data_IF_977145490485
#
_entry.id   IF_977145490485
#
_cell.length_a   1.000
_cell.length_b   1.000
_cell.length_c   1.000
_cell.angle_alpha   90.00
_cell.angle_beta   90.00
_cell.angle_gamma   90.00
#
_symmetry.space_group_name_H-M   'P 1'
#
loop_
_entity.id
_entity.type
_entity.pdbx_description
1 polymer ?
#
# COMPACT_ATOMS: atom_id res chain seq x y z
N UNK A 1 -16.49 18.25 17.12
CA UNK A 1 -15.15 17.62 16.72
C UNK A 1 -14.54 16.82 18.61
N UNK A 2 -14.33 17.68 19.32
CA UNK A 2 -13.82 17.21 20.73
C UNK A 2 -14.53 15.48 21.10
N UNK A 3 -16.15 16.07 21.26
CA UNK A 3 -17.12 14.77 21.48
C UNK A 3 -17.03 13.46 20.23
N UNK A 4 -16.48 13.97 18.96
CA UNK A 4 -16.87 12.69 18.09
C UNK A 4 -15.60 12.01 17.92
N UNK A 5 -14.27 12.34 18.14
CA UNK A 5 -13.18 12.01 18.28
C UNK A 5 -12.66 11.40 19.81
N UNK A 6 -13.46 11.52 20.91
CA UNK A 6 -13.37 11.76 22.12
C UNK A 6 -11.68 11.74 22.37
N UNK A 7 -11.61 13.15 22.04
CA UNK A 7 -9.89 13.38 22.82
C UNK A 7 -9.62 13.80 24.58
N UNK A 8 -10.47 13.57 24.97
CA UNK A 8 -10.91 13.77 26.28
C UNK A 8 -10.31 12.33 27.33
N UNK A 9 -11.04 11.09 26.11
CA UNK A 9 -10.82 9.84 26.58
C UNK A 9 -9.75 8.79 26.13
N UNK A 10 -9.27 9.91 25.20
CA UNK A 10 -7.95 9.55 24.64
C UNK A 10 -6.43 10.50 25.02
N UNK A 11 -6.81 11.52 26.00
CA UNK A 11 -5.85 12.23 26.28
C UNK A 11 -5.23 13.01 25.45
N UNK A 12 -6.07 12.97 24.16
CA UNK A 12 -4.87 13.71 23.21
C UNK A 12 -5.53 15.89 22.94
N UNK A 13 -4.91 16.29 21.99
CA UNK A 13 -5.37 17.64 21.84
C UNK A 13 -4.67 18.03 20.07
N UNK A 14 -5.53 18.76 19.64
CA UNK A 14 -5.40 19.02 18.36
C UNK A 14 -3.90 18.75 18.00
N UNK A 15 -3.46 19.78 19.19
CA UNK A 15 -1.84 20.02 18.23
C UNK A 15 -0.94 18.47 18.38
N UNK A 16 -1.30 17.45 19.37
CA UNK A 16 -0.59 16.29 19.10
C UNK A 16 -1.08 15.50 18.16
N UNK A 17 -2.30 15.66 17.25
CA UNK A 17 -2.96 14.52 16.45
C UNK A 17 -1.89 15.30 14.95
N UNK A 18 -2.32 16.53 14.82
CA UNK A 18 -1.64 16.73 13.59
C UNK A 18 -0.06 16.76 13.83
N UNK A 19 0.75 16.74 14.94
CA UNK A 19 2.07 16.35 15.18
C UNK A 19 2.09 14.89 14.50
N UNK A 20 1.48 13.99 15.03
CA UNK A 20 1.26 12.80 14.71
C UNK A 20 0.70 12.27 13.36
N UNK A 21 0.13 13.13 12.77
CA UNK A 21 -0.48 12.80 11.61
C UNK A 21 1.01 13.85 10.14
N UNK A 22 0.97 14.42 11.00
CA UNK A 22 2.47 15.00 9.53
C UNK A 22 3.87 13.86 9.96
N UNK A 23 4.19 13.28 11.18
CA UNK A 23 5.30 12.28 11.56
C UNK A 23 4.37 10.90 10.94
N UNK A 24 3.58 10.88 10.88
CA UNK A 24 3.26 9.53 9.99
C UNK A 24 3.48 9.99 8.46
N UNK A 25 2.92 10.77 7.97
CA UNK A 25 2.83 10.97 6.42
C UNK A 25 4.47 10.94 5.85
N UNK A 26 5.61 11.84 7.21
CA UNK A 26 6.59 11.99 6.98
C UNK A 26 7.54 10.37 6.75
N UNK A 27 7.29 9.35 8.06
CA UNK A 27 7.46 8.29 7.38
C UNK A 27 7.18 7.19 6.66
N UNK A 28 6.13 8.28 5.54
CA UNK A 28 5.17 7.00 4.16
C UNK A 28 5.78 7.77 3.39
N UNK A 29 6.30 9.12 3.29
CA UNK A 29 6.49 10.19 2.04
C UNK A 29 7.30 9.28 1.25
N UNK A 30 8.42 8.68 1.66
CA UNK A 30 9.22 7.88 0.52
C UNK A 30 8.37 6.73 -0.79
N UNK A 31 7.30 6.67 -0.25
CA UNK A 31 6.41 5.78 -1.25
C UNK A 31 6.31 6.40 -2.20
N UNK A 32 5.87 8.15 -2.39
CA UNK A 32 6.06 8.90 -3.29
C UNK A 32 7.00 8.75 -4.22
N UNK A 33 8.25 8.45 -3.96
CA UNK A 33 9.30 9.01 -4.22
C UNK A 33 9.09 6.89 -5.22
N UNK A 34 9.54 6.62 -4.41
CA UNK A 34 9.82 5.40 -4.71
C UNK A 34 9.17 4.47 -5.26
N UNK A 35 7.35 4.35 -5.27
CA UNK A 35 6.25 3.81 -6.17
C UNK A 35 6.46 3.91 -7.41
N UNK A 36 6.58 5.46 -8.21
CA UNK A 36 6.48 5.69 -9.29
C UNK A 36 7.73 4.90 -9.61
N UNK A 37 9.14 4.86 -8.83
CA UNK A 37 10.39 4.48 -9.92
C UNK A 37 9.99 2.67 -10.23
N UNK A 38 9.48 1.93 -9.35
CA UNK A 38 9.60 0.92 -9.20
C UNK A 38 8.25 0.45 -10.32
N UNK A 39 6.93 0.72 -10.75
CA UNK A 39 6.06 0.54 -11.37
C UNK A 39 6.23 1.09 -12.63
N UNK A 40 6.79 2.07 -12.82
CA UNK A 40 7.46 2.66 -14.41
C UNK A 40 8.67 2.10 -14.48
N UNK A 41 9.28 1.12 -13.89
CA UNK A 41 10.25 -0.06 -14.64
C UNK A 41 11.67 1.09 -14.65
N UNK A 42 11.72 1.70 -13.81
CA UNK A 42 12.51 2.93 -14.39
C UNK A 42 14.07 2.24 -14.38
N UNK A 43 14.74 2.90 -15.65
CA UNK A 43 16.10 2.22 -15.80
C UNK A 43 16.30 1.13 -16.14
N UNK A 44 15.06 -0.08 -16.46
CA UNK A 44 15.38 -1.10 -17.41
C UNK A 44 15.20 -1.00 -18.36
N UNK A 45 16.74 -1.77 -19.07
CA UNK A 45 16.53 -1.41 -20.54
C UNK A 45 15.92 -2.08 -21.14
N UNK A 46 15.21 -2.37 -22.50
CA UNK A 46 14.89 -3.60 -23.50
C UNK A 46 13.25 -3.37 -23.08
N UNK A 47 12.58 -2.61 -22.12
CA UNK A 47 11.59 -2.84 -22.26
C UNK A 47 10.59 -1.86 -22.89
N UNK A 48 9.65 -2.03 -23.71
CA UNK A 48 8.56 -1.36 -24.80
C UNK A 48 8.42 -0.26 -24.19
N UNK A 49 7.65 0.79 -24.73
CA UNK A 49 7.18 1.93 -24.28
C UNK A 49 5.90 1.85 -23.89
N UNK A 50 5.08 1.18 -24.44
CA UNK A 50 3.58 0.45 -24.47
C UNK A 50 3.83 -0.12 -22.66
N UNK A 51 4.58 -0.93 -22.49
CA UNK A 51 4.95 -1.19 -21.12
C UNK A 51 5.41 -0.24 -20.07
N UNK A 52 6.01 0.84 -20.28
CA UNK A 52 6.34 1.90 -19.41
C UNK A 52 5.31 2.70 -18.68
N UNK A 53 4.69 2.65 -18.26
CA UNK A 53 3.99 3.40 -17.10
C UNK A 53 4.53 4.93 -16.88
N UNK A 54 3.19 6.00 -17.06
CA UNK A 54 3.76 7.24 -16.62
C UNK A 54 4.16 7.44 -15.04
N UNK A 55 5.50 8.27 -14.64
CA UNK A 55 5.28 8.19 -13.51
C UNK A 55 4.94 9.01 -12.84
N UNK A 56 4.57 10.14 -13.51
CA UNK A 56 3.60 11.42 -12.72
C UNK A 56 2.15 10.75 -12.53
N UNK A 57 1.84 9.79 -13.79
CA UNK A 57 0.29 9.54 -13.09
C UNK A 57 0.50 8.79 -11.79
N UNK A 58 1.62 7.35 -11.66
CA UNK A 58 1.58 6.61 -10.68
C UNK A 58 1.47 7.44 -9.25
N UNK A 59 2.84 8.62 -9.49
CA UNK A 59 2.44 9.32 -8.29
C UNK A 59 1.22 10.32 -7.98
N UNK A 60 0.48 10.35 -8.84
CA UNK A 60 -1.08 11.28 -8.55
C UNK A 60 -1.47 10.04 -7.84
N UNK A 61 -1.71 9.00 -8.76
CA UNK A 61 -2.61 8.06 -8.61
C UNK A 61 -2.03 7.55 -6.69
N UNK A 62 -0.93 7.46 -6.78
CA UNK A 62 -0.63 6.59 -4.81
C UNK A 62 -0.79 7.82 -4.19
N UNK A 63 -0.64 9.16 -4.29
CA UNK A 63 -0.82 10.12 -3.24
C UNK A 63 -2.93 10.03 -2.99
N UNK A 64 -3.40 10.18 -4.07
CA UNK A 64 -5.09 10.28 -4.00
C UNK A 64 -5.35 9.20 -3.25
N UNK A 65 -5.02 7.67 -3.69
CA UNK A 65 -5.56 6.38 -3.30
C UNK A 65 -4.84 6.57 -1.66
N UNK A 66 -3.72 6.93 -1.57
CA UNK A 66 -3.43 6.88 0.25
C UNK A 66 -4.35 7.87 0.96
N UNK A 67 -4.42 9.20 0.33
CA UNK A 67 -5.09 10.41 1.12
C UNK A 67 -6.69 9.46 1.27
N UNK A 68 -7.33 9.23 0.17
CA UNK A 68 -8.33 8.95 -0.05
C UNK A 68 -8.84 7.29 1.24
N UNK A 69 -7.75 6.02 1.20
CA UNK A 69 -7.68 5.43 1.99
C UNK A 69 -8.32 5.81 3.73
N UNK A 70 -6.58 6.46 3.96
CA UNK A 70 -6.49 7.32 5.15
C UNK A 70 -7.55 8.26 5.72
N UNK A 71 -8.52 8.83 5.01
CA UNK A 71 -9.23 9.79 5.49
C UNK A 71 -10.68 8.76 5.42
N UNK A 72 -10.87 7.35 4.84
CA UNK A 72 -11.54 6.74 4.92
C UNK A 72 -11.46 5.84 6.76
N UNK A 73 -10.05 5.58 7.01
CA UNK A 73 -9.96 5.10 7.79
C UNK A 73 -9.71 5.81 9.37
N UNK A 74 -9.58 7.08 8.90
CA UNK A 74 -9.97 8.06 10.19
C UNK A 74 -11.42 8.45 10.27
N UNK A 75 -11.88 9.05 9.13
CA UNK A 75 -13.29 9.27 9.53
C UNK A 75 -15.01 8.50 9.85
N UNK A 76 -14.75 7.35 9.22
CA UNK A 76 -15.36 5.92 9.44
C UNK A 76 -15.17 4.96 10.36
N UNK A 77 -13.84 4.45 9.93
CA UNK A 77 -13.59 3.38 10.43
C UNK A 77 -13.18 4.03 12.18
N UNK A 78 -12.79 5.20 12.56
CA UNK A 78 -12.07 5.75 13.59
C UNK A 78 -11.02 4.95 13.78
N UNK A 79 -10.13 4.55 13.17
CA UNK A 79 -8.93 3.93 13.53
C UNK A 79 -7.56 4.87 13.28
N UNK A 80 -6.31 5.20 14.19
CA UNK A 80 -5.77 5.58 13.48
C UNK A 80 -4.46 5.07 13.08
N UNK A 81 -4.58 4.70 11.72
CA UNK A 81 -3.86 3.74 10.63
C UNK A 81 -3.80 4.98 8.99
N UNK A 82 -2.80 4.86 8.90
CA UNK A 82 -3.02 5.15 7.52
C UNK A 82 -2.76 4.43 6.76
N UNK A 83 -2.98 4.61 5.74
CA UNK A 83 -3.23 3.57 4.73
C UNK A 83 -2.14 4.06 3.06
N UNK A 84 -1.17 3.16 2.92
CA UNK A 84 -0.10 3.41 1.39
C UNK A 84 -0.35 2.14 1.10
N UNK A 85 0.27 1.93 -0.47
CA UNK A 85 0.38 0.74 -1.10
C UNK A 85 1.96 0.25 -0.15
N UNK A 86 1.70 -1.39 -0.46
CA UNK A 86 2.23 -2.50 0.07
C UNK A 86 3.36 -2.76 -0.92
N UNK A 87 4.92 -2.15 -0.48
CA UNK A 87 5.47 -1.99 -1.86
C UNK A 87 6.20 -3.20 -1.78
N UNK A 88 6.13 -4.50 -1.36
CA UNK A 88 6.50 -6.00 -1.69
C UNK A 88 5.44 -6.24 -2.68
N UNK A 89 4.48 -6.14 -2.78
CA UNK A 89 3.92 -6.58 -3.99
C UNK A 89 4.21 -5.79 -5.00
N UNK A 90 4.11 -4.91 -5.02
CA UNK A 90 4.43 -3.62 -6.14
C UNK A 90 5.69 -4.22 -6.66
N UNK A 91 6.87 -4.63 -5.84
CA UNK A 91 8.17 -4.82 -6.42
C UNK A 91 7.93 -6.32 -7.34
N UNK A 92 6.89 -7.18 -6.26
CA UNK A 92 6.19 -8.49 -7.11
C UNK A 92 6.02 -8.41 -8.73
N UNK A 93 4.83 -7.44 -8.45
CA UNK A 93 3.86 -6.75 -9.73
C UNK A 93 5.30 -6.55 -11.01
N UNK A 94 6.09 -5.27 -10.82
CA UNK A 94 6.68 -4.67 -11.85
C UNK A 94 7.46 -5.65 -12.19
N UNK A 95 8.53 -6.60 -11.35
CA UNK A 95 9.71 -7.27 -11.76
C UNK A 95 9.33 -8.38 -12.33
N UNK A 96 8.16 -9.38 -11.70
CA UNK A 96 7.71 -10.58 -11.98
C UNK A 96 6.69 -10.54 -12.93
N UNK A 97 5.70 -9.81 -12.70
CA UNK A 97 4.46 -9.93 -13.59
C UNK A 97 4.32 -9.02 -15.30
N UNK A 98 5.12 -7.79 -14.63
CA UNK A 98 4.98 -7.31 -15.83
C UNK A 98 6.75 -7.46 -16.59
N UNK A 99 7.54 -7.41 -15.83
CA UNK A 99 9.24 -7.87 -17.14
C UNK A 99 9.42 -9.13 -16.92
N UNK A 100 9.12 -9.81 -16.05
CA UNK A 100 9.58 -11.82 -16.02
C UNK A 100 9.03 -12.45 -17.21
N UNK A 101 7.29 -11.88 -16.92
CA UNK A 101 6.43 -13.02 -17.94
C UNK A 101 5.81 -11.95 -18.77
N UNK A 102 6.63 -10.88 -19.10
CA UNK A 102 6.04 -10.07 -20.31
C UNK A 102 4.60 -9.69 -20.21
N UNK A 103 3.90 -9.44 -19.22
CA UNK A 103 2.30 -9.31 -19.20
C UNK A 103 2.22 -8.31 -18.87
N UNK A 104 1.11 -7.63 -19.99
CA UNK A 104 0.79 -5.56 -20.18
C UNK A 104 0.78 -5.51 -19.00
N UNK A 105 0.99 -4.16 -18.11
CA UNK A 105 0.63 -3.45 -17.29
C UNK A 105 -1.01 -3.34 -16.88
N UNK A 106 -1.93 -3.16 -18.20
CA UNK A 106 -2.92 -2.98 -17.75
C UNK A 106 -3.93 -4.51 -17.72
N UNK A 107 -2.85 -5.25 -18.54
CA UNK A 107 -3.98 -6.52 -17.81
C UNK A 107 -3.37 -6.82 -16.35
N UNK A 108 -2.01 -6.61 -15.96
CA UNK A 108 -2.00 -7.13 -14.71
C UNK A 108 -3.23 -6.10 -13.41
N UNK A 109 -3.23 -4.96 -13.73
CA UNK A 109 -3.96 -4.24 -12.76
C UNK A 109 -5.60 -5.09 -13.10
N UNK A 110 -6.15 -5.39 -13.89
CA UNK A 110 -6.82 -5.97 -13.95
C UNK A 110 -7.11 -7.08 -13.18
N UNK A 111 -5.80 -7.84 -13.47
CA UNK A 111 -6.01 -9.05 -12.57
C UNK A 111 -5.86 -8.43 -10.89
N UNK A 112 -4.88 -7.47 -10.58
CA UNK A 112 -5.24 -6.99 -8.87
C UNK A 112 -6.75 -6.73 -9.01
N UNK A 113 -7.54 -6.19 -9.80
CA UNK A 113 -8.32 -5.69 -9.58
C UNK A 113 -9.32 -6.90 -8.73
N UNK A 114 -9.19 -7.73 -9.78
CA UNK A 114 -10.23 -9.21 -9.66
C UNK A 114 -9.61 -10.03 -8.13
N UNK A 115 -8.55 -9.71 -8.23
CA UNK A 115 -7.84 -10.08 -6.92
C UNK A 115 -8.42 -9.29 -5.22
N UNK A 116 -8.30 -7.85 -5.41
CA UNK A 116 -9.05 -7.02 -4.80
C UNK A 116 -10.77 -7.08 -4.08
N UNK A 117 -11.36 -7.86 -5.24
CA UNK A 117 -13.07 -8.16 -5.41
C UNK A 117 -12.55 -9.60 -4.59
N UNK A 118 -11.73 -10.30 -5.09
CA UNK A 118 -11.92 -12.19 -4.25
C UNK A 118 -11.86 -11.46 -2.70
N UNK A 119 -10.42 -10.89 -2.40
CA UNK A 119 -9.69 -10.36 -0.84
C UNK A 119 -11.00 -9.91 -0.07
N UNK A 120 -11.96 -9.03 -0.76
CA UNK A 120 -12.86 -8.15 0.07
C UNK A 120 -13.68 -9.61 0.27
N UNK A 121 -14.51 -10.46 -0.75
CA UNK A 121 -15.19 -10.96 -0.29
C UNK A 121 -14.93 -12.11 0.81
N UNK A 122 -13.70 -12.73 0.42
CA UNK A 122 -12.76 -13.66 1.81
C UNK A 122 -13.02 -12.43 2.65
N UNK A 123 -12.45 -11.48 2.77
CA UNK A 123 -13.18 -10.96 4.42
C UNK A 123 -14.45 -10.42 4.97
N UNK A 124 -15.34 -10.72 3.95
CA UNK A 124 -16.41 -10.25 4.70
C UNK A 124 -17.27 -12.12 4.82
N UNK A 125 -16.65 -13.22 4.70
CA UNK A 125 -16.98 -14.24 4.97
C UNK A 125 -15.88 -15.04 6.18
N UNK A 126 -15.24 -13.67 6.24
CA UNK A 126 -14.30 -14.78 8.08
C UNK A 126 -13.27 -15.56 7.42
N UNK A 127 -12.98 -15.76 6.53
CA UNK A 127 -12.18 -17.22 5.74
C UNK A 127 -10.88 -16.39 5.91
N UNK A 128 -10.19 -15.41 5.83
CA UNK A 128 -8.98 -14.69 6.21
C UNK A 128 -8.36 -15.20 7.11
N UNK A 129 -8.88 -15.23 8.29
CA UNK A 129 -8.32 -15.41 9.33
C UNK A 129 -7.96 -17.27 9.63
N UNK A 130 -8.87 -17.93 9.29
CA UNK A 130 -8.45 -19.02 8.85
C UNK A 130 -6.95 -18.93 8.24
N UNK A 131 -6.67 -18.79 7.01
CA UNK A 131 -5.55 -19.17 6.18
C UNK A 131 -4.21 -17.75 7.15
N UNK A 132 -4.55 -16.74 7.66
CA UNK A 132 -3.41 -16.58 8.49
C UNK A 132 -2.89 -17.09 9.88
N UNK A 133 -3.74 -17.91 10.90
CA UNK A 133 -3.59 -18.87 11.65
C UNK A 133 -2.85 -19.71 11.02
N UNK A 134 -2.85 -20.29 9.72
CA UNK A 134 -2.40 -21.54 9.37
C UNK A 134 -0.81 -21.33 9.10
N UNK A 135 -0.39 -19.89 9.06
CA UNK A 135 1.10 -19.27 8.84
C UNK A 135 1.24 -19.33 9.84
N UNK A 136 2.90 -20.13 9.91
CA UNK A 136 3.60 -20.24 11.26
C UNK A 136 4.21 -18.67 11.49
N UNK A 137 4.40 -18.22 12.73
CA UNK A 137 4.96 -16.77 13.57
C UNK A 137 6.25 -16.47 12.72
N UNK A 138 6.98 -17.08 12.56
CA UNK A 138 8.62 -17.26 12.27
C UNK A 138 8.38 -17.02 10.56
N UNK A 139 7.64 -17.52 10.01
CA UNK A 139 7.31 -17.10 8.69
C UNK A 139 6.61 -15.71 8.27
N UNK A 140 5.89 -15.24 8.73
CA UNK A 140 5.47 -13.98 9.19
C UNK A 140 6.32 -12.58 9.60
N UNK A 141 7.36 -13.14 10.75
CA UNK A 141 8.48 -12.31 10.78
C UNK A 141 9.58 -12.43 9.53
N UNK A 142 9.65 -13.41 8.91
CA UNK A 142 10.95 -13.37 7.64
C UNK A 142 10.38 -12.71 6.62
N UNK A 143 9.12 -12.85 6.32
CA UNK A 143 8.83 -11.65 5.16
C UNK A 143 8.58 -10.67 5.47
N UNK A 144 8.14 -9.92 6.55
CA UNK A 144 8.33 -8.69 7.34
C UNK A 144 9.55 -7.94 7.23
N UNK A 145 11.21 -8.99 7.33
CA UNK A 145 11.92 -8.68 7.12
C UNK A 145 12.91 -8.73 6.00
N UNK A 146 12.25 -9.71 5.01
CA UNK A 146 12.41 -9.39 3.77
C UNK A 146 12.24 -8.38 2.51
N UNK A 147 11.00 -7.90 3.05
CA UNK A 147 10.43 -6.61 2.40
C UNK A 147 11.34 -5.53 2.91
N UNK A 148 11.68 -5.65 3.73
CA UNK A 148 12.48 -4.74 4.44
C UNK A 148 13.82 -4.34 3.69
N UNK A 149 14.46 -5.43 3.78
CA UNK A 149 15.71 -5.54 3.25
C UNK A 149 15.76 -5.27 1.57
N UNK A 150 14.62 -6.08 0.66
CA UNK A 150 14.33 -5.57 -0.26
C UNK A 150 14.26 -4.12 -1.04
N UNK A 151 13.56 -3.34 -0.19
CA UNK A 151 13.47 -2.17 -0.17
C UNK A 151 14.57 -1.27 -0.07
N UNK A 152 15.74 -1.72 0.62
CA UNK A 152 17.07 -1.18 1.17
C UNK A 152 18.17 -1.31 0.24
N UNK A 153 18.12 -2.75 -0.17
CA UNK A 153 19.12 -2.80 -1.59
C UNK A 153 18.69 -2.67 -2.95
#
# INVERSE_FOLDING_TARGET
MKNYFQFDKYGTNFKREILGGITTFLSMAYILAVNPQVLSLAGVKGVSEDMKMDQGAIFVATALAAFVGSLFMGLIAKYPIALAPGMGLNAFFAFTVVLTMGIPWQVGLTGVLFSGIFFAILTVTGFREVIINAIPYQMKMAVSAGIGLFITL
#
